data_IF_847732997663
#
_entry.id   IF_847732997663
#
_cell.length_a   1.000
_cell.length_b   1.000
_cell.length_c   1.000
_cell.angle_alpha   90.00
_cell.angle_beta   90.00
_cell.angle_gamma   90.00
#
_symmetry.space_group_name_H-M   'P 1'
#
loop_
_entity.id
_entity.type
_entity.pdbx_description
1 polymer ?
#
# COMPACT_ATOMS: atom_id res chain seq x y z
N UNK A 1 51.11 -33.61 -41.61
CA UNK A 1 50.31 -34.30 -41.24
C UNK A 1 49.37 -33.43 -40.23
N UNK A 2 48.60 -33.37 -40.85
CA UNK A 2 47.28 -32.47 -40.59
C UNK A 2 46.80 -32.69 -39.01
N UNK A 3 46.85 -32.52 -37.82
CA UNK A 3 45.80 -32.44 -36.57
C UNK A 3 44.77 -31.31 -36.66
N UNK A 4 43.46 -31.66 -36.99
CA UNK A 4 42.50 -30.77 -36.81
C UNK A 4 42.14 -29.73 -36.04
N UNK A 5 42.05 -28.82 -35.90
CA UNK A 5 41.15 -27.95 -35.28
C UNK A 5 39.75 -28.34 -35.16
N UNK A 6 39.26 -28.65 -34.41
CA UNK A 6 37.67 -28.47 -34.12
C UNK A 6 37.17 -29.06 -32.86
N UNK A 7 37.32 -28.63 -31.35
CA UNK A 7 36.28 -29.01 -30.12
C UNK A 7 36.43 -27.89 -29.42
N UNK A 8 35.94 -26.73 -29.92
CA UNK A 8 35.33 -26.14 -28.93
C UNK A 8 33.84 -26.26 -28.62
N UNK A 9 33.73 -27.08 -28.02
CA UNK A 9 32.35 -27.28 -27.35
C UNK A 9 32.11 -26.40 -26.80
N UNK A 10 30.78 -25.34 -27.28
CA UNK A 10 29.60 -24.27 -26.75
C UNK A 10 29.08 -24.90 -24.80
N UNK A 11 29.53 -25.09 -24.14
CA UNK A 11 29.11 -25.00 -22.59
C UNK A 11 28.41 -23.76 -22.41
N UNK A 12 27.37 -23.38 -22.72
CA UNK A 12 26.69 -22.17 -22.18
C UNK A 12 26.84 -22.41 -20.32
N UNK A 13 27.41 -21.88 -19.48
CA UNK A 13 26.88 -21.99 -18.41
C UNK A 13 25.45 -22.02 -18.17
N UNK A 14 24.50 -23.46 -17.98
CA UNK A 14 22.94 -22.42 -16.89
C UNK A 14 23.18 -21.71 -15.91
N UNK A 15 22.94 -20.48 -16.73
CA UNK A 15 22.35 -19.46 -16.00
C UNK A 15 21.00 -20.16 -15.08
N UNK A 16 21.27 -20.60 -13.95
CA UNK A 16 19.67 -21.31 -13.40
C UNK A 16 18.96 -19.36 -12.95
N UNK A 17 17.77 -19.50 -13.59
CA UNK A 17 16.99 -18.54 -13.88
C UNK A 17 16.53 -18.52 -12.26
N UNK A 18 16.58 -17.01 -11.24
CA UNK A 18 16.58 -16.84 -10.42
C UNK A 18 15.32 -16.55 -10.47
N UNK A 19 14.50 -16.80 -9.51
CA UNK A 19 13.04 -16.23 -9.52
C UNK A 19 13.18 -15.35 -9.06
N UNK A 20 12.47 -14.18 -9.78
CA UNK A 20 12.97 -12.51 -9.05
C UNK A 20 11.89 -12.70 -8.43
N UNK A 21 10.87 -13.51 -7.69
CA UNK A 21 9.50 -13.41 -6.76
C UNK A 21 10.04 -13.95 -5.25
N UNK A 22 11.12 -14.58 -5.47
CA UNK A 22 12.04 -15.07 -4.16
C UNK A 22 12.94 -14.19 -3.42
N UNK A 23 12.99 -13.30 -4.31
CA UNK A 23 13.76 -12.17 -4.11
C UNK A 23 13.42 -11.20 -3.34
N UNK A 24 14.32 -10.33 -2.32
CA UNK A 24 13.84 -9.39 -1.32
C UNK A 24 13.72 -7.89 -2.47
N UNK A 25 12.74 -7.13 -1.73
CA UNK A 25 12.36 -5.87 -2.39
C UNK A 25 13.61 -5.05 -2.69
N UNK A 26 14.81 -4.98 -1.80
CA UNK A 26 15.76 -4.20 -1.31
C UNK A 26 16.75 -5.22 -2.14
N UNK A 27 16.89 -6.58 -2.46
CA UNK A 27 17.80 -6.81 -3.40
C UNK A 27 17.30 -6.61 -5.12
N UNK A 28 16.22 -6.57 -5.00
CA UNK A 28 15.33 -6.04 -6.47
C UNK A 28 15.50 -4.49 -7.33
N UNK A 29 16.00 -3.62 -6.23
CA UNK A 29 15.60 -2.34 -6.27
C UNK A 29 17.12 -1.90 -6.60
N UNK A 30 18.15 -2.58 -6.01
CA UNK A 30 19.60 -2.97 -6.87
C UNK A 30 20.11 -3.55 -7.84
N UNK A 31 19.09 -4.38 -8.23
CA UNK A 31 18.94 -4.77 -9.66
C UNK A 31 18.80 -3.83 -10.78
N UNK A 32 17.44 -3.15 -10.11
CA UNK A 32 17.41 -2.05 -10.93
C UNK A 32 18.72 -0.82 -11.31
N UNK A 33 19.27 -0.92 -10.18
CA UNK A 33 20.25 0.14 -10.07
C UNK A 33 20.98 -0.14 -10.95
N UNK A 34 21.28 -1.44 -11.50
CA UNK A 34 22.40 -2.06 -12.36
C UNK A 34 21.56 -2.62 -14.21
N UNK A 35 20.62 -1.83 -14.04
CA UNK A 35 20.07 -1.86 -15.42
C UNK A 35 18.77 -2.76 -15.84
N UNK A 36 18.91 -3.72 -14.23
CA UNK A 36 17.76 -5.13 -14.22
C UNK A 36 16.14 -4.55 -14.85
N UNK A 37 15.89 -4.12 -16.15
CA UNK A 37 14.52 -3.93 -15.98
C UNK A 37 13.45 -4.97 -15.83
N UNK A 38 13.39 -6.10 -15.56
CA UNK A 38 12.83 -7.27 -15.41
C UNK A 38 12.50 -7.35 -13.50
N UNK A 39 14.21 -6.38 -13.11
CA UNK A 39 13.42 -6.78 -10.85
C UNK A 39 12.61 -5.30 -11.08
N UNK A 40 12.82 -4.25 -11.92
CA UNK A 40 11.70 -3.23 -11.37
C UNK A 40 10.09 -4.13 -12.13
N UNK A 41 9.86 -4.73 -13.24
CA UNK A 41 8.88 -5.14 -12.87
C UNK A 41 7.78 -6.32 -12.14
N UNK A 42 8.90 -6.64 -11.94
CA UNK A 42 8.92 -7.61 -10.53
C UNK A 42 7.86 -6.69 -9.77
N UNK A 43 8.73 -5.50 -8.64
CA UNK A 43 8.27 -4.52 -7.87
C UNK A 43 7.12 -4.02 -8.40
N UNK A 44 6.96 -3.81 -9.68
CA UNK A 44 5.78 -3.29 -10.74
C UNK A 44 4.61 -4.30 -9.87
N UNK A 45 4.61 -5.61 -10.02
CA UNK A 45 3.45 -6.41 -10.08
C UNK A 45 3.29 -6.55 -8.26
N UNK A 46 4.17 -6.38 -7.16
CA UNK A 46 3.98 -6.35 -5.90
C UNK A 46 3.24 -5.03 -5.23
N UNK A 47 3.82 -4.06 -5.93
CA UNK A 47 3.10 -2.70 -5.69
C UNK A 47 2.28 -2.20 -5.83
N UNK A 48 2.03 -2.51 -7.12
CA UNK A 48 0.75 -1.42 -8.38
C UNK A 48 -0.70 -1.29 -7.61
N UNK A 49 -0.98 -2.83 -6.69
CA UNK A 49 -2.20 -3.05 -6.34
C UNK A 49 -2.64 -2.26 -5.06
N UNK A 50 -1.10 -2.53 -4.05
CA UNK A 50 -1.25 -1.98 -2.81
C UNK A 50 -0.86 -0.44 -2.93
N UNK A 51 -0.34 0.40 -3.45
CA UNK A 51 -0.25 1.52 -4.02
C UNK A 51 -1.83 2.07 -4.49
N UNK A 52 -2.16 1.63 -5.09
CA UNK A 52 -3.49 1.88 -5.83
C UNK A 52 -4.46 1.96 -4.75
N UNK A 53 -4.56 0.91 -3.69
CA UNK A 53 -5.55 0.47 -2.75
C UNK A 53 -4.85 1.45 -1.38
N UNK A 54 -4.23 2.06 -1.45
CA UNK A 54 -3.81 2.83 -0.05
C UNK A 54 -4.12 4.42 -0.58
N UNK A 55 -4.03 4.54 -1.60
CA UNK A 55 -3.66 6.05 -2.40
C UNK A 55 -5.51 5.98 -2.55
N UNK A 56 -6.29 5.26 -3.46
CA UNK A 56 -7.60 5.19 -3.42
C UNK A 56 -8.75 5.68 -1.98
N UNK A 57 -8.19 5.19 -0.55
CA UNK A 57 -9.05 5.35 0.21
C UNK A 57 -8.09 6.49 1.03
N UNK A 58 -6.98 7.21 0.33
CA UNK A 58 -7.17 8.66 0.72
C UNK A 58 -7.75 9.34 -0.33
N UNK A 59 -7.58 9.34 -1.33
CA UNK A 59 -7.99 10.70 -2.55
C UNK A 59 -9.77 10.70 -3.05
N UNK A 60 -10.10 9.46 -2.50
CA UNK A 60 -11.66 8.75 -2.77
C UNK A 60 -12.32 8.97 -4.21
N UNK A 61 -11.00 9.00 -5.30
CA UNK A 61 -11.46 9.06 -6.79
C UNK A 61 -10.80 7.99 -7.34
N UNK A 62 -11.00 7.18 -8.13
CA UNK A 62 -10.38 6.10 -8.74
C UNK A 62 -9.08 6.49 -9.92
N UNK A 63 -9.72 7.51 -10.29
CA UNK A 63 -9.37 7.88 -11.63
C UNK A 63 -7.59 8.78 -10.98
N UNK A 64 -7.92 9.45 -9.94
CA UNK A 64 -6.53 10.23 -9.42
C UNK A 64 -6.05 9.61 -8.90
N UNK A 65 -6.10 8.07 -8.16
CA UNK A 65 -5.73 7.17 -7.53
C UNK A 65 -4.67 6.12 -8.50
N UNK A 66 -5.48 6.20 -10.31
CA UNK A 66 -4.75 5.39 -11.07
C UNK A 66 -3.03 6.23 -11.42
N UNK A 67 -3.81 7.82 -11.55
CA UNK A 67 -2.79 8.61 -12.05
C UNK A 67 -1.41 8.90 -10.60
N UNK A 68 -1.87 8.55 -9.80
CA UNK A 68 -0.75 8.90 -8.39
C UNK A 68 -0.25 7.42 -8.06
N UNK A 69 -0.90 6.49 -8.57
CA UNK A 69 0.00 5.19 -8.55
C UNK A 69 1.02 5.35 -9.53
N UNK A 70 0.42 5.14 -10.60
CA UNK A 70 1.71 5.88 -11.81
C UNK A 70 2.60 6.34 -11.69
N UNK A 71 2.13 7.85 -11.30
CA UNK A 71 3.46 8.80 -11.19
C UNK A 71 4.29 8.11 -9.65
N UNK A 72 3.66 7.32 -8.97
CA UNK A 72 4.22 7.16 -7.91
C UNK A 72 5.49 6.29 -8.57
N UNK A 73 5.06 5.37 -9.20
CA UNK A 73 6.09 4.04 -9.68
C UNK A 73 6.80 4.52 -10.82
N UNK A 74 6.43 5.54 -11.88
CA UNK A 74 7.65 6.42 -12.11
C UNK A 74 8.52 6.96 -11.99
N UNK A 75 8.49 7.75 -10.45
CA UNK A 75 9.42 8.40 -9.56
C UNK A 75 10.35 6.98 -8.47
N UNK A 76 9.87 6.09 -8.68
CA UNK A 76 10.68 4.82 -8.13
C UNK A 76 11.41 4.73 -9.03
N UNK A 77 11.17 4.02 -10.10
CA UNK A 77 12.23 4.02 -11.37
C UNK A 77 13.02 5.06 -11.72
N UNK A 78 12.73 6.05 -11.39
CA UNK A 78 13.61 7.40 -11.89
C UNK A 78 14.31 7.88 -11.12
N UNK A 79 14.17 7.29 -9.54
CA UNK A 79 15.02 7.90 -8.45
C UNK A 79 15.36 6.25 -7.94
N UNK A 80 15.75 5.40 -8.33
CA UNK A 80 16.03 3.94 -8.10
C UNK A 80 17.39 4.28 -7.04
N UNK A 81 18.34 5.21 -7.96
CA UNK A 81 19.57 5.38 -7.64
C UNK A 81 19.57 6.10 -6.21
N UNK A 82 18.65 6.65 -6.00
CA UNK A 82 18.76 7.64 -4.68
C UNK A 82 18.55 6.53 -3.52
N UNK A 83 17.53 5.39 -3.65
CA UNK A 83 17.45 4.23 -2.82
C UNK A 83 18.79 3.63 -2.44
N UNK A 84 19.04 3.71 -0.26
CA UNK A 84 19.64 3.72 0.43
C UNK A 84 19.13 2.46 0.96
N UNK A 85 19.59 1.18 1.22
CA UNK A 85 18.99 0.17 2.05
C UNK A 85 19.40 0.53 3.80
N UNK A 86 18.91 1.34 4.63
CA UNK A 86 18.86 2.00 5.52
C UNK A 86 17.61 2.05 6.42
N UNK A 87 16.55 1.94 4.96
CA UNK A 87 15.05 1.30 5.02
C UNK A 87 14.60 0.76 4.58
N UNK A 88 13.36 0.10 4.78
CA UNK A 88 12.96 -0.93 3.89
C UNK A 88 12.32 -0.32 3.09
N UNK A 89 12.14 -1.38 1.51
CA UNK A 89 11.46 -0.73 0.26
C UNK A 89 10.57 -0.03 0.11
N UNK A 90 9.60 -0.84 1.13
CA UNK A 90 8.03 -0.69 0.88
C UNK A 90 8.36 0.82 1.94
N UNK A 91 8.76 0.89 2.91
CA UNK A 91 8.70 2.36 3.28
C UNK A 91 9.19 3.76 2.28
N UNK A 92 9.98 3.64 1.54
CA UNK A 92 10.69 4.19 1.05
C UNK A 92 9.50 5.27 -0.10
N UNK A 93 8.97 3.58 -0.49
CA UNK A 93 8.12 3.87 -1.70
C UNK A 93 6.66 4.22 -1.34
N UNK A 94 6.23 4.02 0.21
CA UNK A 94 5.00 4.44 0.57
C UNK A 94 5.33 6.22 1.21
N UNK A 95 6.97 6.69 1.59
CA UNK A 95 7.30 7.41 1.44
C UNK A 95 6.70 8.81 0.28
N UNK A 96 7.33 8.00 -0.76
CA UNK A 96 6.69 9.14 -2.39
C UNK A 96 5.25 8.78 -2.50
N UNK A 97 4.40 7.78 -2.61
CA UNK A 97 3.19 8.34 -2.58
C UNK A 97 2.44 9.03 -1.42
N UNK A 98 2.75 9.09 -0.21
CA UNK A 98 2.42 9.81 0.78
C UNK A 98 2.72 11.24 0.13
N UNK A 99 3.73 11.54 -0.08
CA UNK A 99 3.84 12.80 -0.26
C UNK A 99 3.24 13.42 -1.61
N UNK A 100 2.85 12.85 -2.79
CA UNK A 100 2.38 12.72 -3.72
C UNK A 100 0.82 13.15 -3.53
N UNK A 101 0.61 12.56 -2.71
CA UNK A 101 -0.73 12.35 -2.23
C UNK A 101 -1.63 13.69 -1.47
N UNK A 102 -0.51 14.08 -0.34
CA UNK A 102 -0.45 15.60 0.59
C UNK A 102 -0.24 16.36 -0.82
N UNK A 103 0.35 17.12 -1.72
CA UNK A 103 0.62 17.38 -2.64
C UNK A 103 -0.50 17.86 -3.16
N UNK A 104 -0.94 16.46 -3.68
CA UNK A 104 -2.14 16.91 -4.91
C UNK A 104 -3.58 17.57 -3.92
N UNK A 105 -3.84 17.00 -2.51
CA UNK A 105 -4.77 17.17 -1.93
C UNK A 105 -4.94 18.61 -1.24
N UNK A 106 -3.51 18.91 -1.17
CA UNK A 106 -2.75 20.97 -0.67
C UNK A 106 -3.43 21.41 -1.98
N UNK A 107 -2.89 20.78 -3.40
CA UNK A 107 -3.52 22.07 -4.35
C UNK A 107 -4.99 21.57 -4.73
N UNK A 108 -6.07 20.61 -4.80
CA UNK A 108 -7.83 21.35 -4.44
C UNK A 108 -8.38 22.07 -3.93
N UNK A 109 -7.40 22.00 -2.67
CA UNK A 109 -7.72 22.74 -1.35
C UNK A 109 -7.39 24.36 -1.26
N UNK A 110 -6.75 24.28 -2.55
CA UNK A 110 -5.75 26.00 -2.60
C UNK A 110 -6.58 26.55 -3.92
N UNK A 111 -6.63 25.63 -4.88
CA UNK A 111 -8.38 26.23 -5.70
C UNK A 111 -9.54 26.93 -5.23
N UNK A 112 -8.91 28.15 -5.49
CA UNK A 112 -10.06 29.26 -5.12
C UNK A 112 -11.81 28.33 -6.25
N UNK A 113 -12.70 28.58 -5.28
CA UNK A 113 -13.67 28.13 -6.05
C UNK A 113 -14.45 28.87 -7.54
N UNK A 114 -13.45 29.12 -7.92
CA UNK A 114 -13.53 30.07 -9.63
C UNK A 114 -14.15 29.68 -10.91
N UNK A 115 -14.53 28.07 -10.29
CA UNK A 115 -14.99 27.39 -12.00
C UNK A 115 -15.96 26.11 -11.34
N UNK A 116 -16.91 26.11 -10.46
CA UNK A 116 -18.02 24.99 -10.29
C UNK A 116 -19.03 25.75 -10.07
N UNK A 117 -20.15 26.52 -11.06
CA UNK A 117 -21.29 26.13 -11.35
C UNK A 117 -21.86 25.44 -11.07
N UNK A 118 -20.87 24.04 -11.17
CA UNK A 118 -21.84 22.73 -11.25
C UNK A 118 -21.50 21.87 -9.42
N UNK A 119 -22.74 22.07 -8.30
CA UNK A 119 -22.16 20.97 -7.59
C UNK A 119 -21.72 19.55 -8.00
N UNK A 120 -21.09 19.59 -7.17
CA UNK A 120 -20.46 17.79 -7.20
C UNK A 120 -21.81 17.19 -7.14
N UNK A 121 -21.65 15.87 -7.51
CA UNK A 121 -22.62 15.06 -7.16
C UNK A 121 -22.09 14.61 -5.56
N UNK A 122 -23.17 14.56 -4.95
CA UNK A 122 -23.28 13.89 -3.82
C UNK A 122 -23.50 12.22 -3.98
N UNK A 123 -22.37 11.83 -2.97
CA UNK A 123 -22.32 10.59 -2.50
C UNK A 123 -22.97 9.45 -3.84
N UNK A 124 -22.18 9.37 -4.39
CA UNK A 124 -22.63 8.07 -5.39
C UNK A 124 -21.17 7.07 -4.99
N UNK A 125 -22.03 6.09 -4.17
CA UNK A 125 -20.96 5.16 -3.87
C UNK A 125 -20.90 4.25 -5.11
N UNK A 126 -19.75 4.71 -5.75
CA UNK A 126 -18.77 3.43 -6.76
C UNK A 126 -18.28 2.27 -5.81
N UNK A 127 -19.04 1.00 -5.76
CA UNK A 127 -18.54 -0.42 -5.54
C UNK A 127 -16.46 -0.15 -5.93
N UNK A 128 -16.12 -0.25 -5.23
CA UNK A 128 -14.62 -0.70 -5.35
C UNK A 128 -14.64 -1.87 -6.02
N UNK A 129 -14.12 -2.31 -6.91
CA UNK A 129 -13.64 -3.26 -7.50
C UNK A 129 -12.35 -3.79 -7.28
N UNK A 130 -12.60 -5.22 -6.10
CA UNK A 130 -11.69 -5.63 -5.67
C UNK A 130 -10.62 -6.23 -6.62
N UNK A 131 -9.25 -6.90 -6.57
CA UNK A 131 -8.31 -7.12 -7.56
C UNK A 131 -8.84 -9.03 -7.40
N UNK A 132 -8.75 -9.26 -8.72
CA UNK A 132 -9.42 -10.30 -9.21
C UNK A 132 -8.12 -11.18 -8.44
N UNK A 133 -9.38 -11.98 -7.41
CA UNK A 133 -8.72 -13.73 -6.65
C UNK A 133 -9.43 -14.96 -6.83
N UNK A 134 -9.67 -14.89 -8.19
CA UNK A 134 -9.98 -16.13 -8.60
C UNK A 134 -10.63 -17.70 -7.29
N UNK A 135 -11.32 -17.41 -6.53
CA UNK A 135 -11.90 -18.26 -5.80
C UNK A 135 -13.24 -18.52 -5.27
N UNK A 136 -14.18 -19.67 -4.97
CA UNK A 136 -15.37 -20.11 -5.18
C UNK A 136 -16.40 -19.15 -5.13
N UNK A 137 -17.13 -18.86 -5.89
CA UNK A 137 -18.52 -18.15 -5.76
C UNK A 137 -19.11 -17.91 -4.67
N UNK A 138 -19.23 -18.37 -3.81
CA UNK A 138 -19.83 -18.15 -2.46
C UNK A 138 -18.92 -17.55 -1.66
N UNK A 139 -17.92 -17.76 -1.32
CA UNK A 139 -16.72 -17.10 -0.89
C UNK A 139 -16.16 -15.59 -0.95
N UNK A 140 -16.26 -15.51 -2.54
CA UNK A 140 -16.34 -14.01 -3.22
C UNK A 140 -17.53 -13.35 -2.84
N UNK A 141 -18.73 -13.29 -2.89
CA UNK A 141 -19.29 -12.42 -2.58
C UNK A 141 -19.35 -12.32 -0.79
N UNK A 142 -19.19 -13.12 0.05
CA UNK A 142 -18.69 -12.53 1.41
C UNK A 142 -17.38 -11.78 1.78
N UNK A 143 -16.59 -12.07 0.64
CA UNK A 143 -15.17 -11.04 0.51
C UNK A 143 -15.33 -9.59 0.06
N UNK A 144 -16.38 -9.70 -0.78
CA UNK A 144 -16.60 -8.25 -1.54
C UNK A 144 -17.39 -8.01 -0.60
N UNK A 145 -18.32 -8.40 0.22
CA UNK A 145 -19.40 -7.41 1.45
C UNK A 145 -18.29 -6.95 2.19
N UNK A 146 -17.33 -7.65 2.72
CA UNK A 146 -16.12 -7.13 4.26
C UNK A 146 -15.43 -6.29 3.31
N UNK A 147 -14.84 -6.66 2.44
CA UNK A 147 -13.97 -5.21 1.72
C UNK A 147 -15.03 -4.09 1.85
N UNK A 148 -15.81 -4.10 1.45
CA UNK A 148 -16.97 -2.71 1.03
C UNK A 148 -17.03 -2.01 2.34
N UNK A 149 -17.80 -2.78 3.44
CA UNK A 149 -17.51 -2.65 5.21
C UNK A 149 -16.54 -2.01 5.01
N UNK A 150 -15.05 -2.79 5.01
CA UNK A 150 -13.72 -2.46 5.29
C UNK A 150 -13.81 -0.82 5.05
N UNK A 151 -13.74 -0.68 3.59
CA UNK A 151 -13.49 0.57 3.39
C UNK A 151 -14.50 1.55 3.89
N UNK A 152 -15.48 1.12 3.80
CA UNK A 152 -16.69 2.77 4.74
C UNK A 152 -16.30 2.37 5.58
N UNK A 153 -15.84 1.71 6.64
CA UNK A 153 -15.26 2.36 7.74
C UNK A 153 -14.01 2.80 7.93
N UNK A 154 -13.11 2.92 7.33
CA UNK A 154 -11.92 3.55 6.88
C UNK A 154 -12.49 4.80 6.19
N UNK A 155 -13.16 5.22 5.22
CA UNK A 155 -13.71 6.16 5.04
C UNK A 155 -13.91 7.01 5.88
N UNK A 156 -14.84 6.59 7.05
CA UNK A 156 -14.98 7.13 8.27
C UNK A 156 -13.51 8.23 9.46
N UNK A 157 -12.66 7.26 9.32
CA UNK A 157 -11.50 7.93 9.51
C UNK A 157 -11.16 9.40 9.26
N UNK A 158 -10.74 10.55 9.91
CA UNK A 158 -10.20 11.58 9.38
C UNK A 158 -8.84 11.39 8.82
N UNK A 159 -8.91 12.30 7.88
CA UNK A 159 -7.44 12.25 7.29
C UNK A 159 -6.07 12.07 7.68
N UNK A 160 -6.40 13.15 8.76
CA UNK A 160 -5.08 12.79 10.07
C UNK A 160 -4.88 11.67 10.42
N UNK A 161 -6.15 11.02 11.10
CA UNK A 161 -5.83 9.82 11.37
C UNK A 161 -5.21 8.55 10.34
N UNK A 162 -5.84 8.88 8.96
CA UNK A 162 -6.16 7.73 8.05
C UNK A 162 -4.39 7.19 7.56
N UNK A 163 -3.94 8.03 7.27
CA UNK A 163 -2.48 7.76 6.79
C UNK A 163 -1.25 7.11 7.81
N UNK A 164 -1.35 7.03 9.34
CA UNK A 164 -0.78 5.90 9.72
C UNK A 164 -1.15 4.64 10.12
N UNK A 165 -2.94 4.72 9.81
CA UNK A 165 -3.28 3.75 10.70
C UNK A 165 -3.41 3.08 8.75
N UNK A 166 -4.00 3.64 8.11
CA UNK A 166 -2.95 3.07 6.90
C UNK A 166 -2.11 1.83 6.80
N UNK A 167 -1.23 2.31 7.05
CA UNK A 167 0.76 2.14 6.85
C UNK A 167 0.76 1.33 7.85
N UNK A 168 -0.23 1.26 9.34
CA UNK A 168 -0.01 0.47 10.26
C UNK A 168 -0.41 -1.01 9.65
N UNK A 169 -2.19 -1.00 9.66
CA UNK A 169 -3.03 -1.79 9.97
C UNK A 169 -3.14 -2.56 8.13
N UNK A 170 -2.65 -2.41 7.40
CA UNK A 170 -2.31 -2.28 5.87
C UNK A 170 -1.07 -2.95 5.08
N UNK A 171 -0.43 -2.15 5.30
CA UNK A 171 1.18 -2.45 5.13
C UNK A 171 2.26 -2.65 5.92
N UNK A 172 1.75 -3.09 7.24
CA UNK A 172 2.31 -3.15 8.31
C UNK A 172 3.64 -3.13 8.78
N UNK A 173 3.91 -1.79 8.38
CA UNK A 173 4.91 -0.68 8.55
C UNK A 173 5.15 -0.94 10.19
N UNK A 174 6.07 -0.54 11.14
CA UNK A 174 6.69 -0.06 12.29
C UNK A 174 6.40 1.46 12.26
N UNK A 175 6.17 1.30 14.16
CA UNK A 175 5.65 2.78 14.00
C UNK A 175 7.28 3.82 13.07
N UNK A 176 8.21 3.39 13.75
CA UNK A 176 9.52 4.30 13.10
C UNK A 176 9.22 4.27 11.53
N UNK A 177 8.69 3.12 10.86
CA UNK A 177 8.69 3.25 9.87
C UNK A 177 7.93 4.60 9.17
N UNK A 178 6.34 4.78 9.70
CA UNK A 178 5.29 5.44 9.83
C UNK A 178 5.91 6.93 10.47
N UNK A 179 6.65 7.26 10.72
CA UNK A 179 7.64 8.40 11.58
C UNK A 179 8.45 8.57 10.61
N UNK A 180 8.72 7.84 9.31
CA UNK A 180 9.57 8.35 8.59
C UNK A 180 8.70 8.36 7.30
N UNK A 181 8.14 8.17 7.11
CA UNK A 181 7.19 8.26 5.69
C UNK A 181 6.14 9.31 5.94
N UNK A 182 5.53 9.81 7.23
CA UNK A 182 4.56 10.70 8.13
C UNK A 182 5.57 12.12 8.48
N UNK A 183 6.66 11.66 8.51
CA UNK A 183 7.55 13.19 9.03
C UNK A 183 7.08 13.41 10.32
N UNK A 184 5.40 12.34 11.04
CA UNK A 184 5.31 12.90 12.21
C UNK A 184 6.35 12.66 13.70
N UNK A 185 6.14 13.25 14.88
CA UNK A 185 6.88 12.71 15.92
C UNK A 185 6.13 10.64 16.50
N UNK A 186 6.81 10.20 16.92
CA UNK A 186 6.84 8.98 17.23
C UNK A 186 5.75 8.65 18.25
N UNK A 187 5.22 9.56 19.52
CA UNK A 187 3.96 9.70 20.30
C UNK A 187 2.83 10.14 19.60
N UNK A 188 2.85 11.00 17.97
CA UNK A 188 2.21 11.73 17.90
C UNK A 188 1.53 10.06 16.68
N UNK A 189 2.72 9.80 16.26
CA UNK A 189 2.29 7.96 15.28
C UNK A 189 1.44 7.20 16.04
N UNK A 190 1.73 6.85 17.24
CA UNK A 190 0.94 6.16 18.20
C UNK A 190 -0.76 6.44 18.44
N UNK A 191 -0.52 7.91 18.95
CA UNK A 191 -1.79 7.79 19.79
C UNK A 191 -2.62 8.55 18.25
N UNK A 192 -2.23 8.61 16.87
CA UNK A 192 -2.88 8.89 15.66
C UNK A 192 -3.90 7.41 15.72
N UNK A 193 -2.58 6.68 15.56
CA UNK A 193 -3.25 5.33 15.15
C UNK A 193 -4.21 4.79 16.55
N UNK A 194 -4.31 4.67 17.48
CA UNK A 194 -4.86 4.59 18.40
C UNK A 194 -6.54 5.08 18.70
N UNK A 195 -6.19 6.46 17.87
CA UNK A 195 -7.49 7.12 17.52
C UNK A 195 -7.87 6.54 16.48
N UNK A 196 -7.53 6.36 15.53
CA UNK A 196 -7.72 6.01 14.28
C UNK A 196 -8.51 4.71 14.82
N UNK A 197 -8.29 3.42 15.20
CA UNK A 197 -8.61 2.07 15.50
C UNK A 197 -10.20 2.64 16.17
N UNK A 198 -10.04 2.96 17.30
CA UNK A 198 -11.06 3.70 18.15
C UNK A 198 -11.81 4.08 17.06
N UNK A 199 -12.04 5.09 16.06
CA UNK A 199 -12.76 5.53 15.18
C UNK A 199 -13.25 4.50 13.78
N UNK A 200 -12.50 3.69 13.70
CA UNK A 200 -12.97 2.21 12.90
C UNK A 200 -13.53 1.76 13.22
N UNK A 201 -13.46 0.89 14.83
CA UNK A 201 -14.36 0.36 15.57
C UNK A 201 -15.81 0.90 15.78
N UNK A 202 -15.80 2.01 15.99
CA UNK A 202 -17.02 2.74 15.57
C UNK A 202 -17.76 3.07 14.93
N UNK A 203 -17.48 2.71 13.78
CA UNK A 203 -17.99 3.04 12.34
C UNK A 203 -18.03 1.25 11.41
N UNK A 204 -17.22 0.77 12.06
CA UNK A 204 -17.80 -0.65 11.43
C UNK A 204 -18.74 -1.79 12.32
N UNK A 205 -18.57 -1.40 13.97
CA UNK A 205 -19.83 -2.37 14.07
C UNK A 205 -21.59 -1.92 14.17
N UNK A 206 -21.61 -0.81 13.79
CA UNK A 206 -23.10 -1.22 12.99
C UNK A 206 -23.25 -1.42 11.27
N UNK A 207 -22.30 -1.77 11.25
CA UNK A 207 -22.05 -2.34 9.42
C UNK A 207 -21.82 -3.77 9.56
N UNK A 208 -21.25 -4.44 10.52
CA UNK A 208 -21.47 -5.92 10.87
C UNK A 208 -22.61 -6.42 11.42
N UNK A 209 -23.44 -6.72 10.44
CA UNK A 209 -24.67 -8.15 10.59
C UNK A 209 -24.25 -9.45 11.18
N UNK A 210 -23.55 -10.00 11.35
CA UNK A 210 -22.85 -11.10 11.40
C UNK A 210 -22.19 -11.28 12.86
N UNK A 211 -22.85 -11.68 13.65
CA UNK A 211 -22.65 -11.91 15.42
C UNK A 211 -20.85 -12.69 14.97
N UNK A 212 -20.24 -13.84 14.40
CA UNK A 212 -18.89 -14.28 14.14
C UNK A 212 -18.24 -13.42 14.11
N UNK A 213 -18.48 -12.24 12.82
CA UNK A 213 -17.34 -11.24 12.80
C UNK A 213 -17.71 -9.83 13.77
N UNK A 214 -18.37 -10.04 14.78
CA UNK A 214 -18.27 -8.86 15.71
C UNK A 214 -17.06 -10.09 16.82
N UNK A 215 -17.42 -11.50 17.03
CA UNK A 215 -16.69 -12.20 18.13
C UNK A 215 -15.45 -12.14 17.87
N UNK A 216 -15.12 -12.14 16.67
CA UNK A 216 -13.40 -12.50 15.72
C UNK A 216 -12.64 -10.94 15.67
N UNK A 217 -13.60 -9.59 15.18
CA UNK A 217 -12.84 -8.32 15.90
C UNK A 217 -12.84 -7.87 17.40
N UNK A 218 -13.56 -8.89 17.97
CA UNK A 218 -13.21 -8.31 19.53
C UNK A 218 -12.19 -9.14 19.81
N UNK A 219 -11.85 -9.90 19.61
CA UNK A 219 -10.08 -10.97 19.55
C UNK A 219 -9.29 -9.95 19.17
N UNK A 220 -9.77 -10.09 17.90
CA UNK A 220 -8.20 -8.96 17.52
C UNK A 220 -7.90 -7.27 17.33
N UNK A 221 -9.05 -7.04 18.56
CA UNK A 221 -9.01 -5.86 19.26
C UNK A 221 -8.34 -6.57 21.14
N UNK A 222 -8.72 -7.58 21.39
CA UNK A 222 -8.16 -7.77 22.86
C UNK A 222 -6.11 -7.56 22.28
N UNK A 223 -5.88 -8.92 21.70
CA UNK A 223 -4.44 -8.88 20.72
C UNK A 223 -3.90 -7.73 20.76
N UNK A 224 -4.47 -6.71 19.90
CA UNK A 224 -4.15 -5.56 19.28
C UNK A 224 -3.68 -4.55 21.08
N UNK A 225 -4.73 -4.83 21.96
CA UNK A 225 -4.30 -3.46 23.30
C UNK A 225 -3.13 -4.24 24.00
N UNK A 226 -2.75 -5.80 23.92
CA UNK A 226 -2.13 -6.62 25.02
C UNK A 226 -0.45 -6.15 24.22
N UNK A 227 -0.24 -6.04 22.63
CA UNK A 227 0.60 -5.47 21.98
C UNK A 227 1.13 -3.76 22.11
N UNK A 228 -0.38 -3.07 22.71
CA UNK A 228 -0.09 -1.91 22.66
C UNK A 228 0.30 -1.70 24.12
N UNK A 229 0.14 -2.84 25.13
CA UNK A 229 0.87 -2.49 26.48
C UNK A 229 2.41 -2.95 26.68
N UNK A 230 2.69 -3.87 26.04
CA UNK A 230 4.23 -4.68 25.82
C UNK A 230 5.49 -3.64 25.22
N UNK A 231 4.60 -3.10 24.43
CA UNK A 231 5.25 -1.45 23.69
C UNK A 231 5.44 -0.15 24.71
N UNK A 232 4.70 -0.03 25.94
CA UNK A 232 5.35 0.87 26.95
C UNK A 232 6.57 0.85 28.03
N UNK A 233 6.87 -0.38 27.87
CA UNK A 233 7.53 -1.13 29.34
C UNK A 233 9.18 -1.15 28.23
#
# INVERSE_FOLDING_TARGET
MNLSRDEFVHGSPLQARVDLREIRDEDLIVMVQNGQRKAFDELVARYKGRLFSFILRMVKDPTLAEELTQETLIRVYLHADKYREIARFSTWVFTIATNLVRNKMRQRSRRPLLLSLNPAPEDDEMPLDPPDLRQDPTEGIHREELAAIMAAATAKIPEKYRVPFLLREVEQLSYEEIQQVTGLKLGTVRSRINRARNRFRQAIKPMLRNETLLAELERIEARAAEEDNEDKD
#
